data_IF_454748069875
#
_entry.id   IF_454748069875
#
_cell.length_a   1.000
_cell.length_b   1.000
_cell.length_c   1.000
_cell.angle_alpha   90.00
_cell.angle_beta   90.00
_cell.angle_gamma   90.00
#
_symmetry.space_group_name_H-M   'P 1'
#
loop_
_entity.id
_entity.type
_entity.pdbx_description
1 polymer ?
#
# COMPACT_ATOMS: atom_id res chain seq x y z
N UNK A 1 -26.85 23.54 29.42
CA UNK A 1 -26.71 23.75 27.79
C UNK A 1 -25.04 24.68 27.38
N UNK A 2 -24.32 23.84 27.29
CA UNK A 2 -24.26 22.87 25.47
C UNK A 2 -22.84 22.27 25.26
N UNK A 3 -23.31 20.70 25.24
CA UNK A 3 -22.54 20.03 25.00
C UNK A 3 -21.74 20.66 23.48
N UNK A 4 -20.18 20.46 23.11
CA UNK A 4 -19.99 20.33 21.84
C UNK A 4 -19.30 19.11 21.54
N UNK A 5 -19.92 18.69 20.65
CA UNK A 5 -19.94 17.75 20.08
C UNK A 5 -18.33 17.70 18.99
N UNK A 6 -17.34 17.61 19.19
CA UNK A 6 -16.58 16.89 18.34
C UNK A 6 -16.44 16.19 17.37
N UNK A 7 -16.50 16.47 15.88
CA UNK A 7 -16.71 15.91 14.63
C UNK A 7 -15.19 15.29 14.52
N UNK A 8 -15.24 13.49 14.48
CA UNK A 8 -14.29 12.20 14.14
C UNK A 8 -13.83 13.14 12.69
N UNK A 9 -12.80 12.91 12.40
CA UNK A 9 -12.03 13.55 11.02
C UNK A 9 -12.37 12.12 10.00
N UNK A 10 -12.97 12.18 9.08
CA UNK A 10 -13.50 11.62 8.15
C UNK A 10 -12.49 11.14 7.53
N UNK A 11 -11.48 9.82 7.55
CA UNK A 11 -10.56 9.64 6.25
C UNK A 11 -11.25 9.13 5.15
N UNK A 12 -11.36 10.31 3.92
CA UNK A 12 -11.34 9.82 2.61
C UNK A 12 -10.63 9.58 1.43
N UNK A 13 -10.55 7.67 1.16
CA UNK A 13 -9.59 7.14 0.37
C UNK A 13 -10.52 7.66 -0.74
N UNK A 14 -10.16 8.44 -1.98
CA UNK A 14 -10.61 8.85 -3.33
C UNK A 14 -10.15 7.96 -4.47
N UNK A 15 -10.78 7.31 -5.26
CA UNK A 15 -10.84 6.75 -6.48
C UNK A 15 -10.65 7.78 -7.53
N UNK A 16 -9.84 7.94 -8.27
CA UNK A 16 -9.50 8.87 -9.48
C UNK A 16 -11.32 8.60 -10.50
N UNK A 17 -12.14 9.75 -10.49
CA UNK A 17 -12.89 9.83 -11.21
C UNK A 17 -12.69 10.35 -12.60
N UNK A 18 -13.42 9.60 -13.37
CA UNK A 18 -13.34 10.35 -14.96
C UNK A 18 -13.90 11.24 -15.20
N UNK A 19 -13.09 12.47 -15.64
CA UNK A 19 -13.84 13.48 -16.64
C UNK A 19 -14.50 12.98 -17.47
N UNK A 20 -15.95 13.59 -17.68
CA UNK A 20 -16.76 13.46 -18.94
C UNK A 20 -16.67 14.25 -20.12
N UNK A 21 -16.45 13.15 -21.18
CA UNK A 21 -16.08 13.34 -22.40
C UNK A 21 -16.73 14.71 -23.01
N UNK A 22 -16.12 15.77 -23.30
CA UNK A 22 -16.63 16.87 -23.93
C UNK A 22 -16.27 16.53 -25.36
N UNK A 23 -17.24 16.66 -26.60
CA UNK A 23 -17.07 16.12 -27.65
C UNK A 23 -16.47 17.35 -28.53
N UNK A 24 -15.39 16.83 -29.41
CA UNK A 24 -14.48 17.57 -30.31
C UNK A 24 -14.49 16.52 -31.78
N UNK A 25 -15.29 17.18 -33.04
CA UNK A 25 -15.48 16.50 -34.07
C UNK A 25 -13.98 16.50 -34.71
N UNK A 26 -14.21 16.28 -35.70
CA UNK A 26 -13.12 16.55 -36.89
C UNK A 26 -11.94 16.03 -37.13
N UNK A 27 -10.99 15.39 -37.99
CA UNK A 27 -11.31 14.54 -39.19
C UNK A 27 -9.94 13.47 -39.33
N UNK A 28 -10.32 12.82 -39.89
CA UNK A 28 -9.15 11.29 -41.11
C UNK A 28 -8.05 12.85 -41.68
N UNK A 29 -6.85 11.88 -41.78
CA UNK A 29 -6.03 11.38 -42.90
C UNK A 29 -5.56 10.31 -42.76
N UNK A 30 -5.31 9.45 -43.99
CA UNK A 30 -5.15 8.09 -44.57
C UNK A 30 -3.29 8.39 -43.90
N UNK A 31 -3.11 6.74 -43.92
CA UNK A 31 -1.78 5.94 -44.59
C UNK A 31 -0.69 6.47 -45.04
N UNK A 32 0.46 6.22 -44.50
CA UNK A 32 1.69 4.94 -45.26
C UNK A 32 2.48 4.56 -44.69
N UNK A 33 2.81 3.01 -45.15
CA UNK A 33 3.52 1.90 -44.39
C UNK A 33 5.38 2.66 -44.41
N UNK A 34 5.70 1.98 -43.60
CA UNK A 34 7.20 1.37 -43.85
C UNK A 34 7.25 0.32 -42.71
N UNK A 35 8.25 -0.86 -43.31
CA UNK A 35 8.26 -2.76 -43.38
C UNK A 35 10.00 -2.64 -42.72
N UNK A 36 9.91 -3.60 -42.00
CA UNK A 36 11.19 -3.99 -41.48
C UNK A 36 12.35 -3.19 -40.73
N UNK A 37 13.08 -3.78 -39.38
CA UNK A 37 13.66 -5.12 -39.53
C UNK A 37 13.70 -6.02 -38.20
N UNK A 38 14.07 -7.22 -38.26
CA UNK A 38 14.05 -7.92 -37.50
C UNK A 38 15.17 -8.30 -36.59
N UNK A 39 15.70 -7.93 -35.28
CA UNK A 39 17.29 -8.67 -35.11
C UNK A 39 16.72 -9.31 -34.01
N UNK A 40 16.51 -10.80 -34.12
CA UNK A 40 17.56 -11.32 -32.63
C UNK A 40 18.36 -10.85 -31.98
N UNK A 41 17.83 -11.03 -30.99
CA UNK A 41 19.15 -11.04 -29.85
C UNK A 41 18.56 -12.10 -28.51
N UNK A 42 19.28 -13.26 -28.13
CA UNK A 42 18.82 -14.08 -27.76
C UNK A 42 19.53 -13.97 -26.56
N UNK A 43 19.07 -13.31 -25.42
CA UNK A 43 19.33 -13.47 -23.98
C UNK A 43 18.49 -14.56 -23.40
N UNK A 44 19.11 -15.86 -23.23
CA UNK A 44 18.36 -15.99 -21.96
C UNK A 44 19.06 -15.90 -20.62
N UNK A 45 17.50 -14.83 -19.93
CA UNK A 45 17.86 -14.37 -18.64
C UNK A 45 16.60 -15.52 -17.77
N UNK A 46 17.79 -16.36 -17.49
CA UNK A 46 17.22 -17.50 -15.86
C UNK A 46 16.06 -16.84 -15.26
N UNK A 47 15.20 -17.65 -15.20
CA UNK A 47 13.85 -17.78 -14.32
C UNK A 47 14.71 -17.45 -12.83
N UNK A 48 14.12 -16.24 -12.20
CA UNK A 48 14.24 -15.90 -10.54
C UNK A 48 13.15 -15.99 -9.89
N UNK A 49 12.30 -17.12 -10.37
CA UNK A 49 11.52 -18.08 -9.52
C UNK A 49 11.64 -17.84 -7.93
N UNK A 50 12.18 -16.67 -7.20
CA UNK A 50 12.05 -16.77 -5.90
C UNK A 50 10.75 -16.27 -4.78
N UNK A 51 9.62 -17.19 -5.48
CA UNK A 51 8.69 -17.25 -4.07
C UNK A 51 9.21 -18.19 -3.54
N UNK A 52 9.96 -17.67 -1.92
CA UNK A 52 9.93 -18.55 -1.00
C UNK A 52 9.05 -19.82 -0.62
N UNK A 53 8.70 -20.79 -0.76
CA UNK A 53 7.67 -21.75 -0.25
C UNK A 53 7.46 -21.79 0.87
N UNK A 54 6.38 -20.72 1.85
CA UNK A 54 5.66 -21.45 3.12
C UNK A 54 5.87 -22.47 3.46
N UNK A 55 6.31 -23.19 4.59
CA UNK A 55 6.26 -24.35 4.82
C UNK A 55 4.60 -25.52 4.67
N UNK A 56 4.10 -24.74 5.04
CA UNK A 56 2.64 -25.24 5.46
C UNK A 56 1.75 -25.13 3.95
N UNK A 57 1.74 -24.23 2.98
CA UNK A 57 0.53 -24.34 1.54
C UNK A 57 0.22 -25.60 1.21
N UNK A 58 -1.03 -25.86 1.37
CA UNK A 58 -1.88 -27.50 0.86
C UNK A 58 -1.49 -27.01 -0.43
N UNK A 59 -0.45 -27.30 -1.68
CA UNK A 59 0.14 -26.99 -2.47
C UNK A 59 -0.85 -27.29 -3.67
N UNK A 60 -2.07 -28.04 -3.40
CA UNK A 60 -3.69 -28.03 -4.49
C UNK A 60 -4.03 -26.97 -4.22
N UNK A 61 -4.62 -25.69 -3.72
CA UNK A 61 -4.88 -24.86 -3.20
C UNK A 61 -3.85 -23.67 -3.88
N UNK A 62 -2.72 -23.63 -4.15
CA UNK A 62 -1.51 -22.64 -4.75
C UNK A 62 -1.81 -22.98 -6.03
N UNK A 63 -1.60 -24.39 -6.68
CA UNK A 63 -1.88 -24.69 -7.87
C UNK A 63 -3.66 -24.24 -8.74
N UNK A 64 -4.00 -23.97 -7.64
CA UNK A 64 -5.53 -24.12 -8.40
C UNK A 64 -5.82 -22.60 -8.57
N UNK A 65 -5.13 -21.90 -7.09
CA UNK A 65 -5.39 -20.48 -7.69
C UNK A 65 -4.56 -19.69 -8.46
N UNK A 66 -3.44 -20.41 -8.81
CA UNK A 66 -2.36 -20.08 -9.88
C UNK A 66 -3.16 -20.05 -11.12
N UNK A 67 -3.46 -20.97 -11.66
CA UNK A 67 -4.39 -21.70 -12.66
C UNK A 67 -5.58 -20.72 -12.84
N UNK A 68 -6.66 -20.30 -11.48
CA UNK A 68 -7.19 -19.34 -11.89
C UNK A 68 -7.10 -17.63 -12.31
N UNK A 69 -6.11 -17.56 -11.61
CA UNK A 69 -5.08 -15.82 -11.92
C UNK A 69 -4.79 -16.19 -13.37
N UNK A 70 -3.99 -17.03 -13.31
CA UNK A 70 -3.30 -17.08 -15.24
C UNK A 70 -4.06 -17.49 -15.99
N UNK A 71 -5.30 -18.04 -15.46
CA UNK A 71 -6.33 -18.39 -16.80
C UNK A 71 -7.08 -16.31 -17.29
N UNK A 72 -7.17 -15.66 -16.09
CA UNK A 72 -7.52 -14.25 -16.44
C UNK A 72 -6.61 -13.47 -17.49
N UNK A 73 -7.44 -13.08 -18.55
CA UNK A 73 -6.97 -12.68 -20.09
C UNK A 73 -7.24 -11.58 -20.36
N UNK A 74 -8.61 -11.38 -20.16
CA UNK A 74 -9.24 -10.12 -20.57
C UNK A 74 -10.00 -9.24 -19.31
N UNK A 75 -10.32 -7.76 -18.97
CA UNK A 75 -11.09 -7.27 -17.98
C UNK A 75 -12.21 -7.80 -17.58
N UNK A 76 -13.12 -8.29 -18.87
CA UNK A 76 -14.43 -9.16 -18.34
C UNK A 76 -14.63 -9.92 -17.91
N UNK A 77 -13.27 -11.09 -17.48
CA UNK A 77 -13.16 -11.97 -16.80
C UNK A 77 -13.01 -11.35 -15.32
N UNK A 78 -12.41 -10.23 -14.68
CA UNK A 78 -12.26 -9.91 -13.85
C UNK A 78 -13.76 -9.24 -13.28
N UNK A 79 -14.78 -10.09 -13.13
CA UNK A 79 -15.98 -9.95 -12.38
C UNK A 79 -16.04 -9.69 -11.01
N UNK A 80 -16.72 -9.40 -10.48
CA UNK A 80 -17.14 -9.04 -8.66
C UNK A 80 -17.22 -10.69 -8.09
N UNK A 81 -17.88 -11.61 -8.48
CA UNK A 81 -17.79 -13.25 -8.36
C UNK A 81 -16.43 -13.50 -8.18
N UNK A 82 -15.56 -13.49 -9.15
CA UNK A 82 -13.86 -13.83 -9.63
C UNK A 82 -13.43 -13.24 -7.90
N UNK A 83 -13.64 -12.03 -8.50
CA UNK A 83 -12.62 -10.97 -6.51
C UNK A 83 -12.99 -11.47 -5.86
N UNK A 84 -14.24 -11.19 -5.46
CA UNK A 84 -15.02 -12.54 -3.73
C UNK A 84 -14.86 -13.76 -3.72
N UNK A 85 -14.15 -14.73 -5.09
CA UNK A 85 -13.60 -16.18 -4.73
C UNK A 85 -12.02 -15.54 -4.53
N UNK A 86 -11.40 -15.09 -5.31
CA UNK A 86 -9.72 -14.69 -5.17
C UNK A 86 -9.77 -13.97 -3.38
N UNK A 87 -10.69 -13.17 -3.39
CA UNK A 87 -10.36 -12.95 -1.62
C UNK A 87 -10.80 -13.57 -0.35
N UNK A 88 -11.75 -14.97 -0.76
CA UNK A 88 -11.57 -16.41 0.09
C UNK A 88 -10.73 -16.91 0.12
N UNK A 89 -9.61 -16.90 -0.82
CA UNK A 89 -8.41 -17.80 -0.72
C UNK A 89 -7.14 -17.21 -0.76
N UNK A 90 -7.45 -15.69 -0.83
CA UNK A 90 -6.45 -14.73 -1.03
C UNK A 90 -6.18 -13.39 -0.22
N UNK A 91 -5.90 -13.17 0.77
CA UNK A 91 -5.78 -11.79 1.84
C UNK A 91 -4.90 -11.19 1.49
N UNK A 92 -4.40 -11.08 0.09
CA UNK A 92 -3.35 -9.93 -0.61
C UNK A 92 -3.29 -9.57 -1.46
N UNK A 93 -1.73 -9.37 -2.28
CA UNK A 93 -1.74 -8.44 -3.67
C UNK A 93 -2.11 -9.25 -4.28
N UNK A 94 -2.16 -9.14 -5.12
CA UNK A 94 -2.65 -10.12 -6.45
C UNK A 94 -2.74 -9.34 -8.02
N UNK A 95 -1.42 -10.32 -8.47
CA UNK A 95 -1.27 -9.44 -9.96
C UNK A 95 -1.45 -10.50 -11.01
N UNK A 96 -2.23 -9.58 -11.92
CA UNK A 96 -3.00 -11.13 -13.18
C UNK A 96 -1.74 -10.34 -13.91
N UNK A 97 -0.45 -10.97 -13.90
CA UNK A 97 0.36 -11.24 -14.71
C UNK A 97 0.29 -11.06 -16.37
N UNK A 98 -0.96 -12.16 -16.50
CA UNK A 98 -1.45 -12.56 -17.83
C UNK A 98 -2.68 -11.32 -18.63
N UNK A 99 -3.01 -10.40 -17.72
CA UNK A 99 -4.05 -9.80 -18.18
C UNK A 99 -3.02 -8.37 -18.80
N UNK A 100 -3.40 -8.02 -19.79
CA UNK A 100 -2.20 -7.21 -20.51
C UNK A 100 -3.82 -6.32 -20.88
N UNK A 101 -3.59 -5.09 -20.49
CA UNK A 101 -4.28 -3.62 -20.85
C UNK A 101 -3.94 -2.47 -20.78
N UNK A 102 -4.42 -1.87 -22.02
CA UNK A 102 -4.11 -0.08 -22.07
C UNK A 102 -4.81 0.54 -20.53
N UNK A 103 -4.28 1.38 -20.84
CA UNK A 103 -5.35 2.34 -19.41
C UNK A 103 -6.25 2.73 -19.90
N UNK A 104 -6.48 2.91 -21.02
CA UNK A 104 -8.18 3.62 -21.83
C UNK A 104 -9.28 2.44 -20.91
N UNK A 105 -8.67 0.83 -21.52
CA UNK A 105 -9.14 -0.32 -21.35
C UNK A 105 -9.89 -0.33 -19.94
N UNK A 106 -8.46 -0.54 -19.04
CA UNK A 106 -8.55 -0.17 -17.80
C UNK A 106 -9.53 1.13 -17.22
N UNK A 107 -9.69 1.75 -17.60
CA UNK A 107 -10.52 3.27 -16.93
C UNK A 107 -11.85 2.55 -17.51
N UNK A 108 -12.30 2.08 -18.18
CA UNK A 108 -13.65 1.37 -18.72
C UNK A 108 -14.19 0.43 -18.81
N UNK A 109 -12.93 -0.25 -18.07
CA UNK A 109 -13.44 -1.93 -17.93
C UNK A 109 -14.02 -2.72 -16.59
N UNK A 110 -13.97 -1.65 -15.40
CA UNK A 110 -14.08 -1.91 -14.17
C UNK A 110 -15.31 -1.16 -13.42
N UNK A 111 -16.30 -0.78 -14.26
CA UNK A 111 -17.11 -0.34 -13.60
C UNK A 111 -18.27 -0.61 -12.19
N UNK A 112 -17.91 -1.98 -12.27
CA UNK A 112 -18.09 -2.68 -11.20
C UNK A 112 -17.47 -2.18 -9.34
N UNK A 113 -15.95 -2.28 -10.08
CA UNK A 113 -14.79 -1.94 -8.64
C UNK A 113 -15.04 -0.23 -8.64
N UNK A 114 -16.32 0.21 -8.05
CA UNK A 114 -15.79 1.53 -7.52
C UNK A 114 -15.78 1.82 -6.08
N UNK A 115 -15.88 3.05 -5.68
CA UNK A 115 -15.35 3.65 -4.87
C UNK A 115 -16.57 3.41 -3.77
N UNK A 116 -17.57 2.77 -3.35
CA UNK A 116 -18.73 2.32 -2.73
C UNK A 116 -18.30 0.63 -2.40
N UNK A 117 -17.97 -0.15 -3.38
CA UNK A 117 -17.19 -1.35 -3.64
C UNK A 117 -16.24 -1.95 -2.77
N UNK A 118 -15.31 -0.44 -3.06
CA UNK A 118 -13.94 -0.49 -2.38
C UNK A 118 -14.42 -0.27 -0.89
N UNK A 119 -14.88 0.76 -0.60
CA UNK A 119 -15.28 0.89 0.83
C UNK A 119 -15.62 -0.32 2.21
N UNK A 120 -16.71 -0.96 1.02
CA UNK A 120 -17.48 -2.08 1.57
C UNK A 120 -16.36 -3.29 1.89
N UNK A 121 -15.79 -3.42 0.98
CA UNK A 121 -14.93 -4.80 0.92
C UNK A 121 -13.52 -4.63 0.81
N UNK A 122 -13.06 -3.47 1.34
CA UNK A 122 -11.48 -3.07 1.23
C UNK A 122 -10.58 -3.24 0.11
N UNK A 123 -11.42 -3.82 -0.76
CA UNK A 123 -10.65 -4.36 -2.23
C UNK A 123 -10.59 -2.97 -2.84
N UNK A 124 -9.31 -3.15 -3.63
CA UNK A 124 -8.69 -2.28 -4.64
C UNK A 124 -8.33 -2.83 -5.38
N UNK A 125 -8.78 -2.24 -6.98
CA UNK A 125 -7.78 -2.22 -8.30
C UNK A 125 -7.00 -1.20 -8.51
N UNK A 126 -5.97 -1.94 -8.93
CA UNK A 126 -4.65 -0.40 -9.44
C UNK A 126 -4.28 -1.55 -10.60
N UNK A 127 -3.95 -0.18 -11.83
CA UNK A 127 -3.65 -0.87 -12.92
C UNK A 127 -1.99 -0.45 -13.19
N UNK A 128 -0.90 -1.02 -13.45
CA UNK A 128 0.22 -0.81 -13.57
C UNK A 128 0.84 -0.13 -14.92
N UNK A 129 1.47 0.82 -14.84
CA UNK A 129 1.14 1.47 -16.68
C UNK A 129 2.62 0.71 -17.00
N UNK A 130 3.53 0.49 -16.29
CA UNK A 130 4.47 -0.11 -16.74
C UNK A 130 4.66 -1.70 -17.45
N UNK A 131 3.94 -1.85 -17.00
CA UNK A 131 3.52 -3.53 -17.09
C UNK A 131 2.17 -3.69 -18.20
N UNK A 132 1.26 -2.94 -17.93
CA UNK A 132 0.15 -2.93 -18.67
C UNK A 132 -0.69 -4.06 -17.86
N UNK A 133 -0.51 -4.23 -16.52
CA UNK A 133 -1.23 -4.76 -15.67
C UNK A 133 -2.15 -4.63 -15.03
N UNK A 134 -3.06 -5.49 -14.09
CA UNK A 134 -4.26 -4.88 -13.09
C UNK A 134 -3.58 -6.16 -11.80
N UNK A 135 -3.33 -5.15 -10.86
CA UNK A 135 -3.31 -5.82 -9.67
C UNK A 135 -4.52 -5.55 -8.85
N UNK A 136 -5.13 -6.79 -8.16
CA UNK A 136 -6.27 -6.82 -7.01
C UNK A 136 -5.24 -6.64 -5.36
N UNK A 137 -5.41 -5.90 -5.04
CA UNK A 137 -5.03 -5.57 -3.50
C UNK A 137 -6.35 -6.06 -2.28
N UNK A 138 -6.71 -6.75 -1.94
CA UNK A 138 -7.84 -7.39 -1.14
C UNK A 138 -7.70 -7.43 0.12
N UNK A 139 -6.25 -6.41 0.70
CA UNK A 139 -5.99 -6.42 2.14
C UNK A 139 -6.84 -5.51 2.79
N UNK A 140 -7.58 -4.48 2.40
CA UNK A 140 -8.09 -3.39 2.78
C UNK A 140 -6.96 -2.66 3.20
N UNK A 141 -7.74 -1.28 3.23
CA UNK A 141 -6.89 0.38 3.87
C UNK A 141 -6.33 -0.66 5.62
N UNK A 142 -4.95 -0.56 5.05
CA UNK A 142 -4.04 -1.14 6.04
C UNK A 142 -3.88 -0.21 7.91
N UNK A 143 -4.34 0.08 8.90
CA UNK A 143 -4.42 0.43 9.93
C UNK A 143 -2.74 1.25 9.86
N UNK A 144 -2.07 -0.39 9.46
CA UNK A 144 -0.15 0.22 10.01
C UNK A 144 -0.08 1.07 8.96
N UNK A 145 -0.37 1.03 7.64
CA UNK A 145 0.17 1.99 6.44
C UNK A 145 0.02 3.06 6.77
N UNK A 146 -1.41 3.53 6.48
CA UNK A 146 -2.54 4.71 7.05
C UNK A 146 -1.45 5.75 8.27
N UNK A 147 -1.91 4.87 9.81
CA UNK A 147 -1.34 5.76 10.51
C UNK A 147 0.53 5.78 10.42
N UNK A 148 1.46 5.19 9.86
CA UNK A 148 2.61 5.61 9.78
C UNK A 148 2.91 7.01 8.39
N UNK A 149 1.55 6.59 7.01
CA UNK A 149 1.52 8.17 5.98
C UNK A 149 1.00 9.45 7.35
N UNK A 150 0.29 9.37 7.93
CA UNK A 150 -0.21 10.52 9.01
C UNK A 150 1.00 10.54 9.91
N UNK A 151 1.28 10.49 10.54
CA UNK A 151 3.19 10.45 11.20
C UNK A 151 3.95 11.06 10.40
N UNK A 152 4.12 10.59 8.89
CA UNK A 152 5.14 11.43 8.42
C UNK A 152 4.97 12.46 7.40
N UNK A 153 3.56 12.15 6.98
CA UNK A 153 3.04 14.04 6.44
C UNK A 153 2.99 14.95 7.62
N UNK A 154 2.29 14.42 8.85
CA UNK A 154 2.79 15.51 9.73
C UNK A 154 3.85 16.16 10.26
N UNK A 155 5.05 14.89 10.24
CA UNK A 155 5.99 15.61 10.50
C UNK A 155 6.69 16.49 9.17
N UNK A 156 6.25 15.96 7.84
CA UNK A 156 6.47 17.01 6.51
C UNK A 156 5.89 18.63 6.83
N UNK A 157 4.88 18.62 7.50
CA UNK A 157 4.25 19.27 7.65
C UNK A 157 4.96 20.58 8.92
N UNK A 158 5.72 19.31 9.44
CA UNK A 158 6.51 20.53 10.92
C UNK A 158 7.63 21.18 9.95
N UNK A 159 8.13 20.56 9.46
CA UNK A 159 9.60 21.17 8.25
C UNK A 159 9.06 22.36 7.77
N UNK A 160 7.53 22.62 6.69
CA UNK A 160 6.79 23.41 6.09
C UNK A 160 6.60 24.61 7.11
N UNK A 161 6.04 24.49 8.31
CA UNK A 161 6.01 25.42 9.45
C UNK A 161 7.03 25.97 9.89
N UNK A 162 8.20 24.59 10.11
CA UNK A 162 9.26 25.77 10.43
C UNK A 162 10.06 26.74 9.57
N UNK A 163 9.75 26.55 7.97
CA UNK A 163 10.45 27.12 7.06
C UNK A 163 9.42 28.14 6.86
N UNK A 164 8.79 29.31 6.82
CA UNK A 164 7.85 30.33 6.66
C UNK A 164 8.47 31.12 5.24
N UNK A 165 9.58 31.37 4.97
CA UNK A 165 10.16 32.28 3.97
C UNK A 165 10.45 31.25 2.68
N UNK A 166 9.87 29.67 2.83
CA UNK A 166 10.03 28.87 1.74
C UNK A 166 8.16 28.66 0.99
N UNK A 167 7.70 28.66 0.08
CA UNK A 167 6.40 28.56 -0.36
C UNK A 167 6.28 27.09 -0.65
N UNK A 168 6.07 26.13 0.71
CA UNK A 168 6.04 24.76 0.88
C UNK A 168 5.21 24.61 1.07
N UNK A 169 4.12 23.21 0.68
CA UNK A 169 3.14 22.55 1.06
C UNK A 169 3.88 21.17 1.50
N UNK A 170 3.05 20.43 2.61
CA UNK A 170 2.71 19.63 2.61
C UNK A 170 1.22 18.53 2.98
N UNK A 171 1.63 17.96 1.29
CA UNK A 171 -0.12 17.00 1.73
C UNK A 171 -0.38 15.93 1.63
N UNK A 172 -1.61 15.19 1.67
CA UNK A 172 -1.40 13.61 1.79
C UNK A 172 -1.78 13.20 0.00
N UNK A 173 -2.17 14.00 -0.86
CA UNK A 173 -2.89 13.73 -2.34
C UNK A 173 -3.62 14.66 -3.14
N UNK A 174 -2.96 14.96 -4.49
CA UNK A 174 -3.56 15.93 -5.22
C UNK A 174 -2.14 17.16 -5.28
N UNK A 175 -1.90 17.09 -6.64
CA UNK A 175 -1.05 18.85 -7.08
C UNK A 175 -0.25 18.67 -7.85
N UNK A 176 0.40 17.32 -8.25
CA UNK A 176 1.69 16.56 -9.23
C UNK A 176 1.18 15.95 -10.14
N UNK A 177 1.47 16.35 -11.33
CA UNK A 177 0.98 15.31 -12.72
C UNK A 177 1.95 15.04 -13.03
N UNK A 178 3.39 15.56 -12.46
CA UNK A 178 4.72 14.81 -13.13
C UNK A 178 4.53 13.23 -13.04
N UNK A 179 3.73 12.70 -11.69
CA UNK A 179 3.93 11.36 -11.60
C UNK A 179 3.08 10.40 -12.05
N UNK A 180 3.25 8.92 -12.52
CA UNK A 180 2.25 8.00 -12.87
C UNK A 180 1.70 6.99 -11.39
N UNK A 181 2.68 7.15 -10.51
CA UNK A 181 1.70 6.79 -9.18
C UNK A 181 1.64 8.13 -7.82
N UNK A 182 0.75 8.33 -7.43
CA UNK A 182 0.48 9.54 -6.20
C UNK A 182 1.00 8.41 -4.91
N UNK A 183 2.30 9.38 -4.42
CA UNK A 183 3.13 9.21 -3.33
C UNK A 183 2.16 8.89 -1.83
N UNK A 184 2.64 8.44 -0.88
CA UNK A 184 1.97 8.46 0.20
C UNK A 184 1.74 9.61 1.03
N UNK A 185 2.96 10.52 0.72
CA UNK A 185 3.19 11.95 1.43
C UNK A 185 4.34 12.22 0.56
N UNK A 186 3.99 13.92 0.44
CA UNK A 186 5.03 15.01 -0.59
C UNK A 186 5.10 15.91 0.39
N UNK A 187 6.17 16.64 0.33
CA UNK A 187 6.66 18.13 0.40
C UNK A 187 7.13 18.77 -0.58
N UNK A 188 5.81 19.04 -0.70
CA UNK A 188 5.85 20.38 -2.35
C UNK A 188 6.78 21.99 -2.42
N UNK A 189 6.09 22.52 -3.76
CA UNK A 189 6.59 23.99 -3.34
C UNK A 189 5.47 24.37 -4.34
N UNK A 190 5.05 25.55 -4.18
CA UNK A 190 3.98 26.27 -4.97
C UNK A 190 3.98 25.99 -6.06
N UNK A 191 3.46 26.00 -6.97
CA UNK A 191 3.41 25.86 -8.52
C UNK A 191 4.70 24.83 -9.28
N UNK A 192 5.23 23.85 -8.90
CA UNK A 192 5.91 22.95 -8.85
C UNK A 192 5.40 21.74 -9.73
N UNK A 193 5.80 21.25 -10.73
CA UNK A 193 5.29 19.58 -10.78
C UNK A 193 5.60 18.54 -10.87
N UNK A 194 6.82 18.50 -9.48
CA UNK A 194 7.40 17.83 -8.60
C UNK A 194 7.42 18.25 -7.24
N UNK A 195 7.74 17.17 -6.08
CA UNK A 195 7.81 17.25 -5.07
C UNK A 195 8.98 17.22 -4.68
N UNK A 196 9.42 18.00 -3.81
CA UNK A 196 11.04 18.10 -3.13
C UNK A 196 11.83 17.07 -2.40
N UNK A 197 10.52 16.43 -1.41
CA UNK A 197 10.27 15.60 -1.10
C UNK A 197 9.25 14.47 -0.88
N UNK A 198 9.61 13.14 -1.42
CA UNK A 198 8.58 12.34 -1.66
C UNK A 198 8.61 10.93 -0.50
N UNK A 199 7.45 10.60 0.10
CA UNK A 199 7.48 9.50 1.08
C UNK A 199 6.77 8.57 0.20
N UNK A 200 7.17 7.61 0.79
CA UNK A 200 6.37 6.00 0.39
C UNK A 200 6.21 4.83 1.39
N UNK A 201 5.03 4.32 2.00
CA UNK A 201 5.23 3.56 2.73
C UNK A 201 4.42 2.14 2.52
N UNK A 202 5.31 1.00 2.42
CA UNK A 202 5.23 -0.57 1.92
C UNK A 202 4.94 -1.66 2.70
N UNK A 203 3.12 -1.82 3.23
CA UNK A 203 3.48 -2.41 4.36
C UNK A 203 2.96 -4.19 3.36
N UNK A 204 2.98 -4.21 2.52
CA UNK A 204 2.25 -5.68 1.63
C UNK A 204 3.48 -5.37 0.10
N UNK A 205 3.86 -4.47 0.00
CA UNK A 205 4.62 -4.19 -1.52
C UNK A 205 6.11 -4.70 -1.26
N UNK A 206 6.52 -5.55 -2.34
CA UNK A 206 8.10 -5.99 -2.58
C UNK A 206 8.89 -4.56 -2.19
N UNK A 207 10.10 -4.74 -1.52
CA UNK A 207 11.29 -3.74 -1.60
C UNK A 207 11.48 -2.72 -3.04
N UNK A 208 11.59 -4.06 -4.18
CA UNK A 208 11.96 -3.41 -4.74
C UNK A 208 10.91 -2.82 -5.66
N UNK A 209 9.85 -2.93 -5.12
CA UNK A 209 8.70 -2.13 -5.83
C UNK A 209 8.82 -0.65 -5.58
N UNK A 210 9.09 -0.55 -4.03
CA UNK A 210 9.20 0.65 -3.72
C UNK A 210 10.55 1.23 -4.15
N UNK A 211 11.69 0.78 -4.43
CA UNK A 211 12.62 1.41 -5.17
C UNK A 211 12.61 1.65 -6.35
N UNK A 212 11.33 1.30 -6.98
CA UNK A 212 11.42 1.47 -8.59
C UNK A 212 10.50 2.51 -8.84
N UNK A 213 9.93 2.68 -7.66
CA UNK A 213 8.56 4.02 -7.86
C UNK A 213 10.19 5.13 -7.34
N UNK A 214 10.29 5.29 -6.17
CA UNK A 214 11.47 5.84 -5.62
C UNK A 214 12.48 6.30 -7.31
N UNK A 215 12.93 5.45 -7.66
CA UNK A 215 13.99 5.34 -8.90
C UNK A 215 13.21 6.57 -10.15
N UNK A 216 11.65 6.10 -10.69
CA UNK A 216 11.24 6.94 -11.28
C UNK A 216 11.03 8.31 -10.90
N UNK A 217 10.55 8.57 -9.56
CA UNK A 217 10.54 10.25 -9.37
C UNK A 217 11.72 10.52 -9.21
N UNK A 218 12.92 10.15 -8.94
CA UNK A 218 14.12 10.73 -8.99
C UNK A 218 14.91 10.82 -10.60
N UNK A 219 14.26 10.34 -11.10
CA UNK A 219 14.46 10.16 -13.08
C UNK A 219 13.69 11.15 -13.46
N UNK A 220 12.67 11.33 -13.18
CA UNK A 220 11.70 11.79 -14.39
C UNK A 220 11.76 13.04 -13.58
N UNK A 221 11.60 13.36 -12.40
CA UNK A 221 11.47 15.34 -11.66
C UNK A 221 13.08 16.09 -11.99
N UNK A 222 13.85 15.45 -12.36
CA UNK A 222 14.86 16.33 -13.34
C UNK A 222 16.17 16.74 -11.85
N UNK A 223 15.58 16.77 -10.91
CA UNK A 223 16.38 17.18 -9.47
C UNK A 223 15.60 17.87 -8.96
N UNK A 224 14.46 18.14 -9.01
CA UNK A 224 13.58 18.37 -8.28
C UNK A 224 12.93 17.68 -6.91
N UNK A 225 12.94 16.46 -7.67
CA UNK A 225 12.77 15.84 -6.18
C UNK A 225 14.32 15.20 -5.60
N UNK A 226 14.65 15.89 -4.17
CA UNK A 226 15.77 15.52 -3.98
C UNK A 226 16.31 14.13 -3.19
N UNK A 227 15.17 14.00 -2.27
CA UNK A 227 14.99 12.98 -1.20
C UNK A 227 13.66 12.13 -1.76
N UNK A 228 13.88 11.01 -1.38
CA UNK A 228 12.76 10.19 -1.15
C UNK A 228 12.76 9.32 -0.17
N UNK A 229 11.89 8.94 0.84
CA UNK A 229 11.97 8.26 2.45
C UNK A 229 11.03 7.25 1.99
N UNK A 230 11.40 6.05 2.43
CA UNK A 230 11.03 4.60 2.18
C UNK A 230 10.42 4.05 3.02
N UNK A 231 9.28 3.47 3.97
CA UNK A 231 9.63 3.19 4.95
C UNK A 231 8.53 1.73 4.32
N UNK A 232 9.41 0.42 4.51
CA UNK A 232 8.89 -0.73 4.69
C UNK A 232 8.74 -1.47 5.77
N UNK A 233 7.66 -2.18 6.15
CA UNK A 233 7.19 -2.55 6.63
C UNK A 233 6.97 -4.26 6.59
N UNK A 234 7.60 -5.60 7.60
CA UNK A 234 7.68 -6.43 6.94
C UNK A 234 6.80 -7.53 7.77
N UNK A 235 5.84 -7.87 7.68
CA UNK A 235 5.23 -8.84 8.39
C UNK A 235 5.52 -10.51 8.35
N UNK A 236 5.50 -10.69 9.54
CA UNK A 236 6.31 -12.49 9.65
C UNK A 236 5.42 -13.16 10.86
N UNK A 237 5.59 -14.58 10.71
CA UNK A 237 4.78 -15.38 11.41
C UNK A 237 3.17 -15.17 11.52
N UNK A 238 2.48 -14.25 10.43
CA UNK A 238 1.20 -14.59 10.37
C UNK A 238 0.34 -15.97 10.09
N UNK A 239 -0.37 -16.46 11.10
CA UNK A 239 -0.84 -18.12 10.56
C UNK A 239 -1.52 -17.79 9.44
N UNK A 240 -1.56 -18.23 8.55
CA UNK A 240 -2.27 -18.26 7.21
C UNK A 240 -2.87 -19.37 7.25
N UNK A 241 -3.97 -19.84 8.26
CA UNK A 241 -4.83 -21.14 7.56
C UNK A 241 -6.11 -20.48 6.65
N UNK A 242 -5.77 -20.91 5.72
CA UNK A 242 -6.70 -20.82 4.37
C UNK A 242 -8.16 -21.03 5.14
N UNK A 243 -8.98 -20.83 5.98
CA UNK A 243 -10.25 -20.99 6.44
C UNK A 243 -10.99 -20.27 7.82
N UNK A 244 -10.23 -19.57 8.28
CA UNK A 244 -10.69 -18.94 9.68
C UNK A 244 -12.15 -19.38 9.83
N UNK A 245 -12.40 -20.19 10.71
CA UNK A 245 -13.77 -20.20 11.95
C UNK A 245 -11.98 -20.48 13.05
N UNK A 246 -12.64 -19.33 13.90
CA UNK A 246 -11.57 -19.18 14.98
C UNK A 246 -11.95 -20.20 15.86
N UNK A 247 -11.72 -21.26 15.38
CA UNK A 247 -12.31 -22.42 16.39
C UNK A 247 -14.06 -22.57 17.22
N UNK A 248 -14.71 -21.51 16.21
CA UNK A 248 -15.98 -20.77 16.58
C UNK A 248 -16.99 -21.68 15.23
N UNK A 249 -17.79 -22.23 15.46
CA UNK A 249 -18.73 -22.76 14.72
C UNK A 249 -19.73 -22.04 13.96
N UNK A 250 -20.05 -22.00 12.64
CA UNK A 250 -20.98 -21.26 12.12
C UNK A 250 -22.12 -20.65 12.75
N UNK A 251 -22.65 -22.42 13.86
CA UNK A 251 -23.92 -21.71 14.67
C UNK A 251 -23.57 -20.89 15.64
N UNK A 252 -22.17 -21.08 16.19
CA UNK A 252 -21.47 -20.35 17.46
C UNK A 252 -21.52 -18.62 16.90
N UNK A 253 -20.99 -18.78 15.47
CA UNK A 253 -20.95 -17.23 14.84
C UNK A 253 -21.87 -16.32 14.85
N UNK A 254 -23.07 -17.34 14.40
CA UNK A 254 -24.71 -16.65 14.44
C UNK A 254 -25.17 -15.90 15.04
N UNK A 255 -24.66 -17.04 16.58
CA UNK A 255 -25.66 -16.76 18.38
C UNK A 255 -24.84 -15.30 18.05
N UNK A 256 -23.54 -15.22 18.04
CA UNK A 256 -22.38 -14.34 18.51
C UNK A 256 -23.02 -12.99 17.75
N UNK A 257 -23.20 -12.95 16.43
CA UNK A 257 -23.50 -12.13 15.64
C UNK A 257 -24.15 -10.62 16.16
N UNK A 258 -24.23 -10.01 17.24
CA UNK A 258 -24.58 -9.19 17.75
C UNK A 258 -22.93 -8.42 17.81
N UNK A 259 -22.56 -8.11 16.89
CA UNK A 259 -21.55 -7.15 16.19
C UNK A 259 -20.09 -7.07 17.46
N UNK A 260 -20.46 -6.93 18.71
CA UNK A 260 -19.34 -6.65 19.96
C UNK A 260 -18.82 -7.80 20.14
N UNK A 261 -19.82 -8.95 20.74
CA UNK A 261 -19.36 -9.97 20.84
C UNK A 261 -18.68 -10.99 20.07
N UNK A 262 -18.39 -10.82 19.34
CA UNK A 262 -17.83 -12.06 18.18
C UNK A 262 -16.54 -11.59 17.80
N UNK A 263 -16.61 -10.12 17.26
CA UNK A 263 -14.99 -9.68 17.47
C UNK A 263 -14.54 -9.68 18.90
N UNK A 264 -14.74 -9.82 19.74
CA UNK A 264 -13.86 -10.02 21.14
C UNK A 264 -13.61 -11.81 21.25
N UNK A 265 -14.50 -12.71 21.45
CA UNK A 265 -14.77 -13.38 21.09
C UNK A 265 -13.70 -14.39 20.59
N UNK A 266 -13.35 -14.19 18.92
CA UNK A 266 -12.27 -14.06 18.19
C UNK A 266 -10.66 -13.71 18.74
N UNK A 267 -11.07 -12.53 19.20
CA UNK A 267 -9.82 -11.82 19.65
C UNK A 267 -9.68 -12.90 20.69
N UNK A 268 -10.19 -13.26 21.43
CA UNK A 268 -9.97 -14.17 22.89
C UNK A 268 -9.55 -15.58 22.20
N UNK A 269 -10.33 -16.01 21.43
CA UNK A 269 -9.67 -17.49 20.89
C UNK A 269 -8.08 -17.20 20.53
N UNK A 270 -7.88 -16.32 20.10
CA UNK A 270 -6.26 -16.22 19.27
C UNK A 270 -5.49 -16.18 20.38
N UNK A 271 -6.27 -15.35 21.71
CA UNK A 271 -5.16 -15.20 22.52
C UNK A 271 -5.36 -16.55 23.62
N UNK A 272 -5.92 -17.38 23.98
CA UNK A 272 -5.98 -18.44 24.29
C UNK A 272 -5.19 -19.80 23.11
N UNK A 273 -5.03 -19.21 22.01
CA UNK A 273 -4.26 -20.68 20.91
C UNK A 273 -3.39 -20.15 20.82
N UNK A 274 -2.87 -18.89 21.14
CA UNK A 274 -1.42 -18.34 20.83
C UNK A 274 -1.36 -18.06 19.87
N UNK A 275 -2.40 -17.57 18.67
CA UNK A 275 -2.26 -17.73 17.27
C UNK A 275 -2.19 -16.00 16.80
N UNK A 276 -1.22 -15.90 16.23
CA UNK A 276 -0.95 -14.15 15.89
C UNK A 276 -2.17 -14.19 14.70
N UNK A 277 -2.80 -13.15 14.81
CA UNK A 277 -3.94 -11.99 13.40
C UNK A 277 -3.23 -11.54 12.94
N UNK A 278 -2.23 -10.70 13.64
CA UNK A 278 -1.20 -9.73 12.85
C UNK A 278 0.35 -10.38 13.18
N UNK A 279 0.64 -10.91 11.82
CA UNK A 279 2.25 -11.60 12.31
C UNK A 279 3.27 -10.29 13.21
N UNK A 280 4.37 -10.21 13.72
CA UNK A 280 5.60 -10.01 14.04
C UNK A 280 6.00 -8.68 12.98
N UNK A 281 6.31 -7.63 13.38
CA UNK A 281 6.61 -6.43 12.53
C UNK A 281 7.95 -6.35 12.79
N UNK A 282 8.62 -6.15 11.36
CA UNK A 282 10.15 -5.56 11.05
C UNK A 282 10.07 -4.59 10.14
N UNK A 283 10.51 -3.18 10.95
CA UNK A 283 10.16 -1.48 10.06
C UNK A 283 11.48 -1.09 10.10
N UNK A 284 11.79 -0.74 8.08
CA UNK A 284 12.87 -0.81 7.88
C UNK A 284 12.75 0.90 7.30
N UNK A 285 12.85 1.99 7.68
CA UNK A 285 13.23 3.07 6.88
C UNK A 285 14.54 3.83 5.78
N UNK A 286 14.07 3.29 5.27
CA UNK A 286 15.67 3.98 4.07
C UNK A 286 15.34 5.61 3.54
N UNK A 287 16.41 6.19 3.19
CA UNK A 287 16.29 7.52 2.43
C UNK A 287 17.41 7.39 1.40
N UNK A 288 16.96 7.97 -0.24
CA UNK A 288 17.74 7.67 -1.14
C UNK A 288 17.43 9.17 -1.74
N UNK A 289 18.65 10.04 -1.88
CA UNK A 289 18.62 11.49 -2.29
C UNK A 289 19.05 11.16 -4.20
N UNK A 290 18.56 12.14 -4.14
CA UNK A 290 18.74 12.33 -6.08
C UNK A 290 20.48 12.27 -6.46
N UNK A 291 21.45 12.99 -5.19
CA UNK A 291 22.69 12.83 -6.20
C UNK A 291 23.15 11.46 -5.90
N UNK A 292 22.72 10.41 -5.30
CA UNK A 292 23.06 9.23 -5.31
C UNK A 292 22.49 8.37 -6.23
N UNK A 293 22.97 7.59 -6.91
CA UNK A 293 22.78 6.93 -8.82
C UNK A 293 22.19 5.53 -7.95
N UNK A 294 22.63 4.98 -7.43
CA UNK A 294 22.08 3.76 -6.52
C UNK A 294 21.11 3.63 -5.22
N UNK A 295 20.21 2.97 -5.30
CA UNK A 295 19.31 2.78 -3.90
C UNK A 295 20.54 2.37 -2.98
N UNK A 296 20.26 2.69 -1.87
CA UNK A 296 20.84 2.52 -0.63
C UNK A 296 20.36 1.17 -0.33
N UNK A 297 21.18 -0.01 -0.07
CA UNK A 297 21.40 -1.07 0.38
C UNK A 297 20.82 -1.59 1.48
N UNK A 298 21.41 -0.93 2.46
CA UNK A 298 20.65 -0.93 3.63
C UNK A 298 19.66 0.07 4.56
N UNK A 299 18.69 0.12 5.42
CA UNK A 299 18.07 0.71 5.70
C UNK A 299 18.81 1.64 6.97
N UNK A 300 18.39 2.92 6.89
CA UNK A 300 19.17 3.67 8.08
C UNK A 300 18.46 3.57 8.95
N UNK A 301 17.49 3.07 9.58
CA UNK A 301 16.65 3.02 10.76
C UNK A 301 16.06 1.45 10.59
N UNK A 302 16.19 0.69 11.85
CA UNK A 302 15.39 -0.53 12.04
C UNK A 302 14.48 -0.47 13.19
N UNK A 303 13.79 -1.55 12.98
CA UNK A 303 12.75 -1.95 14.73
C UNK A 303 12.25 -3.22 14.36
N UNK A 304 11.88 -3.64 15.56
CA UNK A 304 10.84 -5.19 15.56
C UNK A 304 9.90 -4.90 16.69
N UNK A 305 8.71 -5.27 16.17
CA UNK A 305 7.11 -5.27 17.26
C UNK A 305 6.85 -6.80 17.47
N UNK A 306 7.01 -6.89 18.28
CA UNK A 306 6.10 -8.64 18.94
C UNK A 306 4.81 -7.69 18.80
N UNK A 307 4.11 -8.71 18.07
CA UNK A 307 2.96 -8.23 17.54
C UNK A 307 1.39 -8.78 18.74
N UNK A 308 1.58 -9.61 19.27
CA UNK A 308 1.46 -10.34 20.86
C UNK A 308 1.06 -9.51 21.56
N UNK A 309 2.58 -9.55 22.00
CA UNK A 309 2.85 -8.31 23.31
C UNK A 309 2.72 -6.73 23.10
N UNK A 310 2.60 -6.75 21.95
CA UNK A 310 2.45 -5.53 21.44
C UNK A 310 4.00 -4.22 22.05
N UNK A 311 4.82 -5.27 22.45
CA UNK A 311 6.18 -5.16 22.48
C UNK A 311 7.22 -4.50 21.63
N UNK A 312 7.89 -3.52 21.44
CA UNK A 312 8.98 -2.88 20.03
C UNK A 312 10.20 -2.90 20.93
N UNK A 313 11.01 -3.50 20.25
CA UNK A 313 12.43 -3.21 20.13
C UNK A 313 12.56 -1.81 20.50
N UNK A 314 14.10 -0.86 21.14
CA UNK A 314 14.54 0.16 20.74
C UNK A 314 15.07 0.23 18.92
N UNK A 315 14.50 1.05 18.24
CA UNK A 315 14.94 1.42 17.23
C UNK A 315 16.43 1.69 17.36
N UNK A 316 16.83 1.08 15.80
CA UNK A 316 18.54 1.15 15.95
C UNK A 316 18.89 1.96 14.26
N UNK A 317 20.31 2.90 14.68
CA UNK A 317 20.37 3.63 13.19
C UNK A 317 21.25 2.80 12.68
N UNK A 318 21.23 2.86 11.28
CA UNK A 318 22.80 2.25 11.02
C UNK A 318 23.59 3.15 10.86
N UNK A 319 25.14 3.22 11.72
CA UNK A 319 26.45 3.89 11.85
C UNK A 319 26.89 4.04 10.58
N UNK A 320 27.51 4.96 10.14
CA UNK A 320 28.40 4.96 8.88
C UNK A 320 27.50 4.83 7.54
N UNK A 321 26.35 5.73 7.98
CA UNK A 321 25.58 5.87 6.07
C UNK A 321 26.16 7.73 6.37
N UNK A 322 26.88 7.71 4.55
CA UNK A 322 27.03 8.64 4.02
C UNK A 322 25.77 9.15 3.52
N UNK A 323 24.74 9.80 3.96
CA UNK A 323 23.87 10.56 3.45
C UNK A 323 23.99 11.74 3.17
N UNK A 324 23.83 12.45 1.57
CA UNK A 324 24.29 14.18 2.09
C UNK A 324 23.02 14.72 2.85
N UNK A 325 21.97 14.33 2.95
CA UNK A 325 20.93 15.31 3.58
C UNK A 325 20.45 14.70 5.08
N UNK A 326 21.67 14.10 5.48
CA UNK A 326 21.68 13.59 6.87
C UNK A 326 22.50 14.35 7.24
N UNK A 327 22.14 13.95 8.90
CA UNK A 327 23.65 14.91 9.89
C UNK A 327 24.29 13.52 10.76
N UNK A 328 24.83 13.81 11.45
CA UNK A 328 25.77 12.77 12.04
C UNK A 328 24.61 12.07 13.25
N UNK A 329 23.35 13.01 13.79
CA UNK A 329 22.41 12.42 14.45
C UNK A 329 21.15 12.13 13.92
N UNK A 330 21.06 11.29 12.41
CA UNK A 330 20.66 10.80 11.67
C UNK A 330 19.02 12.11 11.45
N UNK A 331 19.55 13.53 11.67
CA UNK A 331 18.47 14.15 11.50
C UNK A 331 18.56 14.89 9.84
N UNK A 332 17.44 14.77 9.09
CA UNK A 332 17.44 15.90 7.61
C UNK A 332 17.56 17.40 7.37
N UNK A 333 18.67 17.40 7.04
CA UNK A 333 19.64 18.91 6.64
C UNK A 333 18.49 19.09 5.47
N UNK A 334 17.62 20.06 5.37
CA UNK A 334 17.08 20.92 4.17
C UNK A 334 16.24 22.52 4.46
N UNK A 335 16.62 22.74 3.14
CA UNK A 335 16.04 24.59 3.31
C UNK A 335 17.36 24.89 4.37
N UNK A 336 18.24 24.91 4.83
CA UNK A 336 19.15 25.46 5.97
C UNK A 336 18.91 25.22 6.82
N UNK A 337 17.38 24.06 7.43
CA UNK A 337 16.85 23.83 8.86
C UNK A 337 17.79 22.16 9.02
N UNK A 338 17.21 21.72 9.72
CA UNK A 338 17.75 20.53 10.56
C UNK A 338 17.06 19.79 11.03
N UNK A 339 16.54 18.73 10.78
CA UNK A 339 14.59 18.59 11.76
C UNK A 339 15.28 16.59 11.82
N UNK A 340 14.88 15.94 13.01
CA UNK A 340 14.70 14.77 13.64
C UNK A 340 13.98 14.07 12.78
N UNK A 341 14.46 12.90 12.48
CA UNK A 341 13.34 12.17 11.65
C UNK A 341 12.15 11.49 12.98
N UNK A 342 11.24 11.09 12.74
CA UNK A 342 9.63 10.99 13.36
C UNK A 342 9.73 9.27 13.86
N UNK A 343 10.78 8.60 13.67
CA UNK A 343 11.33 7.49 14.08
C UNK A 343 10.45 6.98 15.08
N UNK A 344 10.81 7.59 16.60
CA UNK A 344 10.01 7.45 17.59
C UNK A 344 8.19 7.52 17.20
N UNK A 345 7.95 8.19 16.98
CA UNK A 345 6.55 8.93 16.57
C UNK A 345 5.53 7.41 15.88
N UNK A 346 6.58 6.95 14.65
CA UNK A 346 6.39 5.83 14.02
C UNK A 346 6.16 4.75 15.07
N UNK A 347 7.05 4.15 15.85
CA UNK A 347 7.59 3.27 16.81
C UNK A 347 6.42 3.16 17.59
N UNK A 348 5.98 4.20 18.18
CA UNK A 348 4.98 4.26 19.34
C UNK A 348 3.71 4.38 18.17
N UNK A 349 3.31 4.82 17.32
CA UNK A 349 2.10 4.99 16.48
C UNK A 349 1.67 3.64 16.16
N UNK A 350 2.74 2.46 15.14
CA UNK A 350 2.34 1.30 14.74
C UNK A 350 2.30 0.38 15.76
N UNK A 351 2.64 0.47 17.23
CA UNK A 351 2.05 -0.38 18.42
C UNK A 351 1.02 -0.24 18.95
N UNK A 352 0.79 1.30 18.82
CA UNK A 352 -0.98 1.10 19.48
C UNK A 352 -2.09 0.57 18.37
N UNK A 353 -1.58 0.85 17.08
CA UNK A 353 -2.81 0.36 15.98
C UNK A 353 -2.81 -0.83 15.61
N UNK A 354 -1.89 -1.61 16.00
CA UNK A 354 -2.00 -3.42 16.16
C UNK A 354 -3.26 -3.63 16.61
N UNK A 355 -3.88 -3.35 17.90
CA UNK A 355 -5.32 -3.82 18.02
C UNK A 355 -6.40 -3.51 17.06
N UNK A 356 -6.35 -2.48 16.39
CA UNK A 356 -7.29 -1.68 15.31
C UNK A 356 -7.06 -2.25 13.93
N UNK A 357 -5.93 -2.64 13.52
CA UNK A 357 -5.65 -3.67 12.34
C UNK A 357 -6.01 -5.19 12.77
N UNK A 358 -6.07 -5.63 13.65
CA UNK A 358 -6.28 -6.92 14.07
C UNK A 358 -7.93 -6.80 13.98
N UNK A 359 -8.47 -5.67 14.00
CA UNK A 359 -10.25 -5.42 14.52
C UNK A 359 -10.82 -5.64 12.68
N UNK A 360 -9.50 -5.11 12.15
CA UNK A 360 -10.34 -4.47 10.90
C UNK A 360 -9.91 -6.04 10.08
N UNK A 361 -9.31 -6.44 10.49
CA UNK A 361 -9.24 -7.70 9.28
C UNK A 361 -10.25 -8.62 9.90
N UNK A 362 -10.73 -9.19 11.27
CA UNK A 362 -11.71 -9.82 11.73
C UNK A 362 -12.98 -9.41 10.99
N UNK A 363 -13.02 -7.98 10.95
CA UNK A 363 -14.36 -7.26 10.65
C UNK A 363 -14.48 -7.44 9.45
N UNK A 364 -13.46 -7.32 8.58
CA UNK A 364 -13.40 -7.27 6.96
C UNK A 364 -13.68 -9.29 6.46
N UNK A 365 -13.13 -10.50 7.21
CA UNK A 365 -13.71 -11.30 7.56
C UNK A 365 -14.83 -11.94 7.13
N UNK A 366 -15.37 -11.09 8.65
CA UNK A 366 -16.63 -11.52 8.85
C UNK A 366 -17.95 -10.75 7.85
N UNK A 367 -17.29 -9.25 7.49
CA UNK A 367 -18.63 -8.88 6.41
C UNK A 367 -18.34 -9.49 5.40
N UNK A 368 -17.78 -10.56 4.83
CA UNK A 368 -17.06 -11.20 3.89
C UNK A 368 -17.62 -12.63 3.65
N UNK A 369 -17.86 -12.82 4.97
CA UNK A 369 -18.93 -14.51 5.49
C UNK A 369 -20.24 -14.17 5.77
N UNK A 370 -20.55 -12.55 5.40
CA UNK A 370 -22.33 -12.25 5.95
C UNK A 370 -22.71 -12.13 7.23
N UNK A 371 -21.70 -12.47 8.00
CA UNK A 371 -22.17 -12.95 9.50
C UNK A 371 -22.11 -11.81 10.36
N UNK A 372 -21.71 -10.56 9.40
CA UNK A 372 -22.05 -8.91 10.01
C UNK A 372 -22.59 -8.42 8.98
N UNK A 373 -23.66 -7.21 8.90
CA UNK A 373 -24.33 -6.19 7.72
C UNK A 373 -22.99 -5.66 7.38
N UNK A 374 -22.65 -5.71 6.07
CA UNK A 374 -21.67 -4.56 5.20
C UNK A 374 -22.34 -3.17 6.27
N UNK A 375 -21.42 -2.30 6.69
CA UNK A 375 -21.78 -1.35 6.79
C UNK A 375 -22.81 -0.57 5.85
N UNK A 376 -24.50 -0.83 6.01
CA UNK A 376 -24.85 0.74 5.52
C UNK A 376 -24.86 1.80 5.75
N UNK A 377 -24.00 2.67 4.85
CA UNK A 377 -24.44 4.08 5.88
C UNK A 377 -25.47 4.51 5.70
N UNK A 378 -25.98 5.04 6.29
CA UNK A 378 -27.14 5.69 6.72
C UNK A 378 -27.41 6.90 5.66
#
# INVERSE_FOLDING_TARGET
MALILGTEPTSFSWVMRPKAACELTTPKPTTKDATLTRIHTRAQVRSSTNMKTTPDSDPTVEAELEKVISGVTSLEMVTKDLVDKLQLFCMEIIEFKYLKVSELEYRNGLDWCDEEYSEITGITMEYNPKTGTVILNSRGASALHSSCQEVLISWLQEIQDSTPEQPLFAIEEQGFTGFHKVPDGILGRDGSEFPIIMVEVGFSEPLEVLFSNAREALDISAGETQVVILLKIYEEGRETSRGYPWGLTETEIGGKARKLSLVQAVMDWHQQNEVNIVGDLTVHMYIWSAERKHPPRYPIWEFEIDSATRVSSEGTFRQNLRNPFLDRDFRLKIFGGSFPLPVERIRIRLRSVIGLEVRNRIRTYLCHRGYIPRARHP
#
